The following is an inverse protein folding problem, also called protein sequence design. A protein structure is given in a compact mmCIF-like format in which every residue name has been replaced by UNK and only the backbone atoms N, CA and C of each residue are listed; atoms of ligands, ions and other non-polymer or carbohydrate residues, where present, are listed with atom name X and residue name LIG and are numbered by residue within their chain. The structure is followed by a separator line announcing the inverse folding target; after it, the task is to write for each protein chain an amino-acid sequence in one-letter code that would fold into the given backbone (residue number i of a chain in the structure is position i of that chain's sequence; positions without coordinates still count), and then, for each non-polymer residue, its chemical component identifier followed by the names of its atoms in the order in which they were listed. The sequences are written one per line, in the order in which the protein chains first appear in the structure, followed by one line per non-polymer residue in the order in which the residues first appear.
data_IF_953493793945
#
_entry.id   IF_953493793945
#
_cell.length_a   1.000
_cell.length_b   1.000
_cell.length_c   1.000
_cell.angle_alpha   90.00
_cell.angle_beta   90.00
_cell.angle_gamma   90.00
#
_symmetry.space_group_name_H-M   'P 1'
#
loop_
_entity.id
_entity.type
_entity.pdbx_description
1 polymer ?
#
# COMPACT_ATOMS: atom_id res chain seq x y z
N UNK A 1 -27.79 -2.86 13.01
CA UNK A 1 -27.04 -1.96 11.97
C UNK A 1 -26.05 -2.45 11.61
N UNK A 2 -25.53 -3.12 10.41
CA UNK A 2 -24.76 -3.51 10.01
C UNK A 2 -23.53 -2.95 8.95
N UNK A 3 -22.66 -2.93 9.69
CA UNK A 3 -21.18 -1.55 9.02
C UNK A 3 -21.01 -2.49 8.38
N UNK A 4 -21.11 -1.94 6.62
CA UNK A 4 -20.14 -2.48 5.83
C UNK A 4 -18.71 -2.43 5.76
N UNK A 5 -18.28 -3.51 6.70
CA UNK A 5 -16.69 -3.77 6.47
C UNK A 5 -16.03 -3.25 5.08
N UNK A 6 -15.33 -2.19 4.75
CA UNK A 6 -14.53 -1.78 3.49
C UNK A 6 -13.02 -2.69 3.54
N UNK A 7 -13.20 -4.14 2.97
CA UNK A 7 -12.26 -5.15 2.88
C UNK A 7 -11.34 -4.69 2.03
N UNK A 8 -9.91 -4.35 2.44
CA UNK A 8 -8.96 -4.16 1.58
C UNK A 8 -8.63 -5.49 1.93
N UNK A 9 -7.62 -6.20 0.44
CA UNK A 9 -7.14 -7.11 -0.07
C UNK A 9 -6.16 -7.84 0.91
N UNK A 10 -6.67 -8.84 1.76
CA UNK A 10 -5.47 -9.53 1.88
C UNK A 10 -4.61 -10.36 2.20
N UNK A 11 -3.34 -10.26 2.91
CA UNK A 11 -2.48 -10.78 2.47
C UNK A 11 -1.78 -12.57 2.56
N UNK A 12 -1.71 -12.95 1.83
CA UNK A 12 -1.13 -15.05 2.44
C UNK A 12 0.10 -15.02 2.58
N UNK A 13 0.18 -15.34 3.86
CA UNK A 13 1.59 -15.32 4.45
C UNK A 13 2.03 -16.27 5.63
N UNK A 14 2.79 -17.45 5.60
CA UNK A 14 3.52 -18.36 6.25
C UNK A 14 2.33 -18.99 7.05
N UNK A 15 0.85 -19.29 6.10
CA UNK A 15 0.18 -20.16 6.50
C UNK A 15 -1.19 -19.14 7.14
N UNK A 16 -1.01 -18.06 7.10
CA UNK A 16 -2.22 -17.07 7.85
C UNK A 16 -2.71 -15.56 6.82
N UNK A 17 -3.31 -15.58 7.20
CA UNK A 17 -4.45 -14.67 6.26
C UNK A 17 -4.50 -13.05 6.95
N UNK A 18 -3.94 -12.30 6.62
CA UNK A 18 -3.50 -10.70 7.17
C UNK A 18 -4.55 -9.92 6.33
N UNK A 19 -5.18 -9.18 7.22
CA UNK A 19 -6.17 -7.63 6.72
C UNK A 19 -5.87 -7.02 7.76
N UNK A 20 -6.23 -5.67 7.01
CA UNK A 20 -6.45 -4.25 8.05
C UNK A 20 -7.89 -4.43 8.35
N UNK A 21 -8.06 -4.09 9.65
CA UNK A 21 -9.46 -3.68 9.53
C UNK A 21 -9.79 -1.55 10.41
N UNK A 22 -10.24 -0.96 9.56
CA UNK A 22 -10.17 0.27 10.13
C UNK A 22 -11.34 0.59 10.65
N UNK A 23 -11.54 1.13 11.79
CA UNK A 23 -12.45 1.46 12.75
C UNK A 23 -12.82 3.09 12.77
N UNK A 24 -13.92 3.74 12.08
CA UNK A 24 -14.00 5.26 12.34
C UNK A 24 -13.98 6.10 13.84
N UNK A 25 -13.15 6.53 13.90
CA UNK A 25 -13.17 7.19 15.77
C UNK A 25 -13.16 8.75 15.65
N UNK A 26 -13.43 9.45 14.95
CA UNK A 26 -13.26 10.48 14.77
C UNK A 26 -13.50 11.51 12.84
N UNK A 27 -14.54 12.10 12.76
CA UNK A 27 -15.15 12.33 11.57
C UNK A 27 -15.44 14.09 11.74
N UNK A 28 -14.55 14.34 10.81
CA UNK A 28 -14.48 16.06 11.03
C UNK A 28 -14.49 15.95 9.36
N UNK A 29 -16.26 16.71 9.30
CA UNK A 29 -16.41 16.58 7.21
C UNK A 29 -16.10 15.74 6.87
N UNK A 30 -15.59 15.54 5.82
CA UNK A 30 -14.81 14.78 4.59
C UNK A 30 -13.32 13.96 5.33
N UNK A 31 -12.82 14.53 6.66
CA UNK A 31 -12.04 13.43 6.97
C UNK A 31 -12.63 12.32 8.19
N UNK A 32 -11.97 11.02 7.95
CA UNK A 32 -11.91 10.28 8.79
C UNK A 32 -10.80 9.70 9.83
N UNK A 33 -10.84 10.09 10.76
CA UNK A 33 -9.61 9.49 11.55
C UNK A 33 -10.02 7.49 11.75
N UNK A 34 -9.12 6.82 11.62
CA UNK A 34 -9.49 5.28 11.68
C UNK A 34 -8.66 5.06 12.70
N UNK A 35 -8.82 4.35 13.71
CA UNK A 35 -8.21 3.52 14.72
C UNK A 35 -8.17 2.25 13.77
N UNK A 36 -6.41 1.55 13.53
CA UNK A 36 -6.55 0.59 12.64
C UNK A 36 -6.16 -0.63 13.63
N UNK A 37 -6.48 -1.59 13.38
CA UNK A 37 -6.09 -3.23 13.71
C UNK A 37 -5.56 -4.07 12.62
N UNK A 38 -4.89 -4.69 13.04
CA UNK A 38 -4.21 -6.07 11.78
C UNK A 38 -4.80 -7.33 12.60
N UNK A 39 -5.62 -8.05 11.37
CA UNK A 39 -5.96 -9.30 11.86
C UNK A 39 -5.43 -10.08 11.10
N UNK A 40 -5.07 -11.28 12.10
CA UNK A 40 -4.66 -12.56 11.51
C UNK A 40 -5.55 -13.63 11.23
N UNK A 41 -5.43 -14.52 10.25
CA UNK A 41 -6.72 -15.82 10.25
C UNK A 41 -5.64 -16.96 10.14
N UNK A 42 -4.89 -17.78 11.42
CA UNK A 42 -4.49 -18.79 11.02
C UNK A 42 -5.10 -19.97 10.45
N UNK A 43 -4.65 -20.77 9.55
CA UNK A 43 -5.52 -21.79 8.36
C UNK A 43 -5.66 -22.68 9.18
N UNK A 44 -4.20 -22.88 9.73
CA UNK A 44 -4.23 -24.59 10.11
C UNK A 44 -4.89 -24.23 11.73
N UNK A 45 -4.80 -23.42 12.70
CA UNK A 45 -5.71 -23.45 13.24
C UNK A 45 -6.91 -22.72 13.54
N UNK A 46 -7.46 -22.15 12.61
CA UNK A 46 -8.48 -21.98 11.90
C UNK A 46 -9.19 -20.86 12.93
N UNK A 47 -8.50 -20.37 13.59
CA UNK A 47 -8.51 -19.16 14.39
C UNK A 47 -7.85 -17.33 13.88
N UNK A 48 -9.32 -16.54 14.60
CA UNK A 48 -8.75 -15.42 14.48
C UNK A 48 -7.92 -14.96 15.67
N UNK A 49 -6.91 -13.92 14.95
CA UNK A 49 -5.98 -13.29 16.85
C UNK A 49 -5.64 -12.11 15.96
N UNK A 50 -6.01 -10.99 16.85
CA UNK A 50 -5.45 -9.71 16.91
C UNK A 50 -3.61 -10.10 16.43
N UNK A 51 -2.96 -9.02 15.61
CA UNK A 51 -1.57 -8.72 15.78
C UNK A 51 -1.64 -6.93 16.34
N UNK A 52 -0.73 -6.72 17.25
CA UNK A 52 -0.46 -5.48 17.47
C UNK A 52 -0.03 -4.79 16.89
N UNK A 53 -0.43 -3.69 16.73
CA UNK A 53 -0.28 -2.56 15.72
C UNK A 53 0.99 -1.94 16.35
N UNK A 54 1.80 -0.87 15.62
CA UNK A 54 2.95 0.02 15.88
C UNK A 54 2.11 0.71 17.25
N UNK A 55 2.80 1.70 17.76
CA UNK A 55 1.76 2.48 18.68
C UNK A 55 1.73 4.06 17.38
N UNK A 56 2.86 4.19 17.13
CA UNK A 56 2.59 5.42 16.08
C UNK A 56 1.45 4.67 14.58
N UNK A 57 1.60 4.04 14.15
CA UNK A 57 0.35 3.10 13.37
C UNK A 57 -0.82 2.47 13.75
N UNK A 58 -0.98 3.62 14.90
CA UNK A 58 -2.39 3.20 16.03
C UNK A 58 -3.80 4.32 15.05
N UNK A 59 -3.46 5.26 14.74
CA UNK A 59 -4.46 6.35 14.27
C UNK A 59 -4.09 7.00 13.19
N UNK A 60 -5.03 6.93 11.99
CA UNK A 60 -4.32 7.20 10.98
C UNK A 60 -5.56 7.63 10.19
N UNK A 61 -5.15 8.53 8.77
CA UNK A 61 -6.30 8.86 7.99
C UNK A 61 -6.55 7.71 6.26
N UNK A 62 -7.80 7.24 6.56
CA UNK A 62 -7.77 6.20 5.54
C UNK A 62 -7.67 5.84 4.17
N UNK A 63 -6.54 7.11 3.80
CA UNK A 63 -6.20 6.77 2.53
C UNK A 63 -4.41 6.63 2.75
N UNK A 64 -3.79 7.24 3.69
CA UNK A 64 -2.57 7.44 3.78
C UNK A 64 -1.86 6.10 4.09
N UNK A 65 -2.23 5.16 4.28
CA UNK A 65 -1.54 3.69 4.99
C UNK A 65 -1.80 2.79 3.26
N UNK A 66 -0.99 1.48 3.50
CA UNK A 66 -0.96 0.67 2.65
C UNK A 66 -0.45 -0.54 3.39
N UNK A 67 -0.72 -1.98 3.23
CA UNK A 67 -0.53 -3.33 3.67
C UNK A 67 0.49 -3.91 2.56
N UNK A 68 1.22 -4.24 2.73
CA UNK A 68 2.28 -5.03 1.45
C UNK A 68 2.78 -5.84 2.05
N UNK A 69 3.11 -7.06 1.52
CA UNK A 69 4.23 -7.99 1.66
C UNK A 69 5.71 -8.33 1.08
N UNK A 70 6.50 -8.15 2.06
CA UNK A 70 8.23 -7.52 1.58
C UNK A 70 9.17 -8.55 2.27
N UNK A 71 10.19 -9.40 1.85
CA UNK A 71 10.92 -9.96 2.17
C UNK A 71 9.89 -11.04 2.57
N UNK A 72 9.36 -11.56 2.54
CA UNK A 72 8.48 -12.47 3.43
C UNK A 72 8.01 -12.11 4.85
N UNK A 73 7.91 -10.91 4.57
CA UNK A 73 7.01 -10.38 5.82
C UNK A 73 5.73 -9.38 5.61
N UNK A 74 5.08 -9.43 6.54
CA UNK A 74 4.06 -8.33 6.00
C UNK A 74 4.84 -6.75 6.63
N UNK A 75 4.16 -5.86 6.42
CA UNK A 75 4.94 -4.38 6.25
C UNK A 75 3.65 -3.60 6.42
N UNK A 76 3.44 -2.55 6.67
CA UNK A 76 2.68 -1.41 6.87
C UNK A 76 3.34 -0.42 6.97
N UNK A 77 3.19 0.90 5.73
CA UNK A 77 3.93 1.91 5.19
C UNK A 77 2.87 2.63 5.07
N UNK A 78 3.21 3.95 5.77
CA UNK A 78 2.89 5.11 6.07
C UNK A 78 2.94 6.17 5.60
N UNK A 79 2.45 7.02 4.96
CA UNK A 79 2.29 7.69 3.93
C UNK A 79 1.56 9.15 3.89
N UNK A 80 1.69 9.26 5.33
CA UNK A 80 0.36 10.94 5.50
C UNK A 80 1.26 12.36 5.46
N UNK A 81 2.50 12.09 5.94
CA UNK A 81 3.24 13.32 6.05
C UNK A 81 3.54 13.56 4.60
N UNK A 82 3.70 12.69 3.35
CA UNK A 82 4.00 12.77 1.93
C UNK A 82 2.76 13.16 1.52
N UNK A 83 1.44 12.55 1.56
CA UNK A 83 0.22 12.54 1.73
C UNK A 83 -0.03 14.17 1.46
N UNK A 84 0.43 14.35 2.71
CA UNK A 84 -0.16 15.99 3.55
C UNK A 84 1.15 17.22 2.96
N UNK A 85 2.24 16.94 2.02
CA UNK A 85 3.26 17.90 1.73
C UNK A 85 3.84 18.16 2.58
N UNK A 86 3.62 17.86 4.16
CA UNK A 86 4.47 18.23 5.33
C UNK A 86 6.32 17.56 5.16
N UNK A 87 6.48 16.32 4.57
CA UNK A 87 7.62 15.42 4.75
C UNK A 87 7.61 14.89 3.72
N UNK A 88 9.02 14.87 2.77
CA UNK A 88 8.95 13.55 1.83
C UNK A 88 9.30 12.13 2.31
N UNK A 89 9.00 11.79 3.61
CA UNK A 89 9.73 11.04 4.12
C UNK A 89 7.65 9.99 4.97
N UNK A 90 8.40 8.35 3.68
CA UNK A 90 7.52 7.73 4.38
C UNK A 90 8.11 6.80 5.93
N UNK A 91 7.41 6.30 6.61
CA UNK A 91 7.38 5.20 7.74
C UNK A 91 7.24 3.64 6.83
N UNK A 92 8.02 3.03 7.39
CA UNK A 92 7.31 1.42 6.77
C UNK A 92 7.96 1.16 8.06
N UNK A 93 7.00 -0.15 8.42
CA UNK A 93 7.10 -0.92 9.69
C UNK A 93 7.12 -2.17 9.01
N UNK A 94 7.61 -3.22 9.30
CA UNK A 94 8.31 -4.54 8.96
C UNK A 94 7.88 -5.33 10.20
N UNK A 95 6.91 -6.33 10.36
CA UNK A 95 6.31 -7.33 10.93
C UNK A 95 7.50 -8.40 11.42
N UNK A 96 8.06 -8.00 12.40
CA UNK A 96 9.25 -9.50 12.47
C UNK A 96 8.84 -10.63 13.59
N UNK A 97 7.70 -10.27 14.26
CA UNK A 97 7.54 -11.43 14.92
C UNK A 97 5.29 -10.87 14.65
N UNK A 98 4.60 -11.60 14.44
CA UNK A 98 3.51 -11.62 14.22
C UNK A 98 2.76 -12.00 15.84
N UNK A 99 3.32 -13.13 16.77
CA UNK A 99 2.61 -13.55 17.84
C UNK A 99 2.82 -12.75 18.97
N UNK A 100 3.85 -11.86 19.12
CA UNK A 100 4.60 -10.55 20.21
C UNK A 100 4.12 -9.31 19.43
N UNK A 101 3.61 -9.36 18.20
CA UNK A 101 3.69 -7.73 17.40
C UNK A 101 5.00 -6.50 17.63
N UNK A 102 6.28 -7.53 17.15
CA UNK A 102 7.48 -6.70 17.08
C UNK A 102 7.98 -6.16 15.79
N UNK A 103 7.89 -5.03 15.78
CA UNK A 103 7.82 -4.37 14.36
C UNK A 103 9.41 -3.42 14.35
N UNK A 104 9.98 -3.41 13.06
CA UNK A 104 11.08 -2.36 12.77
C UNK A 104 10.59 -1.56 12.36
N UNK A 105 11.17 -0.44 12.46
CA UNK A 105 10.80 0.72 11.39
C UNK A 105 12.07 0.69 10.61
N UNK A 106 11.59 1.43 9.38
CA UNK A 106 12.57 1.90 8.36
C UNK A 106 12.07 2.87 7.89
N UNK A 107 12.61 4.17 7.65
CA UNK A 107 12.26 5.66 6.97
C UNK A 107 12.79 5.56 5.53
N UNK A 108 11.80 5.95 4.73
CA UNK A 108 12.14 5.86 3.08
C UNK A 108 11.87 7.07 2.86
N UNK A 109 13.40 7.93 2.11
CA UNK A 109 12.78 9.54 1.82
C UNK A 109 13.20 9.15 0.15
N UNK A 110 11.41 9.81 -0.27
CA UNK A 110 11.35 9.92 -1.41
C UNK A 110 11.58 11.71 -1.84
N UNK A 111 12.34 11.96 -3.27
CA UNK A 111 12.36 12.82 -3.86
C UNK A 111 11.41 14.07 -3.69
N UNK A 112 12.32 15.37 -3.06
CA UNK A 112 11.11 16.52 -3.02
C UNK A 112 10.16 17.05 -3.73
N UNK A 113 10.58 16.70 -5.11
CA UNK A 113 9.61 16.93 -6.18
C UNK A 113 7.78 16.35 -5.78
N UNK A 114 8.05 15.20 -5.26
CA UNK A 114 6.65 14.19 -4.94
C UNK A 114 5.87 15.17 -4.36
N UNK A 115 6.27 15.46 -2.97
CA UNK A 115 5.77 16.57 -1.79
C UNK A 115 5.01 17.72 -2.96
N UNK A 116 5.45 18.17 -3.59
CA UNK A 116 4.66 19.80 -4.39
C UNK A 116 3.52 19.19 -5.35
N UNK A 117 3.03 18.16 -5.13
CA UNK A 117 2.33 17.72 -6.40
C UNK A 117 0.50 17.72 -5.65
N UNK A 118 0.48 18.52 -4.31
CA UNK A 118 -1.07 17.89 -3.71
C UNK A 118 -1.78 19.35 -4.25
N UNK A 119 -0.76 20.85 -4.56
CA UNK A 119 -1.46 22.30 -4.35
C UNK A 119 -2.62 22.45 -5.35
N UNK A 120 -2.83 21.37 -5.53
CA UNK A 120 -4.40 20.73 -7.11
C UNK A 120 -5.47 19.89 -6.19
N UNK A 121 -5.15 19.07 -5.62
CA UNK A 121 -6.27 18.25 -5.36
C UNK A 121 -5.77 17.52 -3.68
N UNK A 122 -6.21 18.33 -2.49
CA UNK A 122 -5.30 18.25 -1.08
C UNK A 122 -6.00 16.32 -0.72
N UNK A 123 -6.68 15.88 -1.25
CA UNK A 123 -7.74 14.38 -0.64
C UNK A 123 -7.96 13.03 -1.27
N UNK A 124 -7.00 13.11 -2.07
CA UNK A 124 -6.96 11.78 -2.86
C UNK A 124 -5.54 11.07 -2.90
N UNK A 125 -5.34 9.71 -2.82
CA UNK A 125 -4.18 9.07 -2.49
C UNK A 125 -3.04 9.86 -3.51
N UNK A 126 -1.67 9.79 -3.63
CA UNK A 126 -0.51 10.11 -3.85
C UNK A 126 -0.38 9.11 -4.71
N UNK A 127 0.05 7.85 -4.34
CA UNK A 127 0.41 6.76 -5.03
C UNK A 127 -0.29 5.48 -4.80
N UNK A 128 -0.26 4.63 -5.36
CA UNK A 128 -0.33 3.16 -5.16
C UNK A 128 0.75 2.69 -5.01
N UNK A 129 0.81 2.01 -3.86
CA UNK A 129 2.26 1.11 -3.53
C UNK A 129 2.16 -0.26 -3.26
N UNK A 130 3.08 -1.01 -4.03
CA UNK A 130 3.33 -2.21 -4.11
C UNK A 130 4.90 -2.56 -3.81
N UNK A 131 5.10 -3.60 -3.49
CA UNK A 131 6.00 -4.83 -3.14
C UNK A 131 6.34 -5.39 -4.50
N UNK A 132 7.78 -5.38 -5.52
CA UNK A 132 8.14 -6.15 -6.30
C UNK A 132 9.95 -7.10 -5.69
N UNK A 133 9.72 -8.67 -6.13
CA UNK A 133 10.84 -8.99 -6.07
C UNK A 133 11.05 -8.87 -4.65
N UNK A 134 10.61 -8.86 -3.66
CA UNK A 134 10.87 -9.12 -2.07
C UNK A 134 11.70 -8.08 -1.04
N UNK A 135 12.63 -7.15 -2.27
CA UNK A 135 13.37 -5.96 -1.19
C UNK A 135 12.76 -5.11 -1.88
N UNK A 136 11.84 -4.81 -3.15
CA UNK A 136 11.48 -3.55 -4.21
C UNK A 136 10.23 -3.03 -3.67
N UNK A 137 10.14 -1.85 -3.42
CA UNK A 137 8.72 -1.16 -3.53
C UNK A 137 8.64 0.41 -4.41
N UNK A 138 7.49 -0.42 -5.50
CA UNK A 138 7.37 0.19 -6.13
C UNK A 138 5.76 1.19 -6.47
N UNK A 139 6.03 2.29 -6.75
CA UNK A 139 5.54 3.32 -6.12
C UNK A 139 4.81 4.06 -7.90
N UNK A 140 2.94 4.05 -7.97
CA UNK A 140 2.54 4.11 -8.53
C UNK A 140 1.83 5.17 -8.67
N UNK A 141 2.44 6.41 -9.31
CA UNK A 141 1.06 8.17 -8.88
C UNK A 141 0.10 7.59 -9.27
N UNK A 142 -0.77 8.33 -8.43
CA UNK A 142 -2.21 8.10 -8.77
C UNK A 142 -2.99 8.83 -10.18
N UNK A 143 -1.87 9.84 -10.58
CA UNK A 143 -2.15 11.31 -11.49
C UNK A 143 -1.14 11.11 -12.78
N UNK A 144 -1.71 11.59 -13.66
CA UNK A 144 -1.08 11.30 -15.02
C UNK A 144 -0.86 12.83 -15.11
N UNK A 145 0.51 12.98 -14.62
CA UNK A 145 1.75 13.91 -15.36
C UNK A 145 1.77 13.83 -17.23
N UNK A 146 2.60 14.80 -17.36
CA UNK A 146 2.88 14.85 -18.87
C UNK A 146 3.79 14.02 -19.53
N UNK A 147 4.16 13.14 -18.55
CA UNK A 147 4.74 11.63 -19.03
C UNK A 147 4.34 10.97 -17.56
N UNK A 148 3.80 10.23 -17.72
CA UNK A 148 3.50 8.94 -16.96
C UNK A 148 5.11 8.01 -16.53
N UNK A 149 4.93 7.98 -15.18
CA UNK A 149 6.41 7.21 -14.81
C UNK A 149 6.16 6.30 -13.73
N UNK A 150 6.90 4.85 -13.40
CA UNK A 150 6.55 4.68 -12.25
C UNK A 150 8.09 4.21 -11.37
N UNK A 151 7.86 4.30 -10.21
CA UNK A 151 9.42 4.38 -9.08
C UNK A 151 9.47 3.39 -8.46
N UNK A 152 10.68 2.49 -8.76
CA UNK A 152 11.19 1.35 -7.70
C UNK A 152 11.58 1.84 -7.13
N UNK A 153 11.75 1.47 -5.52
CA UNK A 153 12.81 1.62 -4.75
C UNK A 153 12.98 0.89 -3.84
N UNK A 154 14.59 0.82 -3.88
CA UNK A 154 15.34 -0.41 -3.56
C UNK A 154 15.59 -0.34 -1.86
N UNK A 155 15.07 -1.30 -1.59
CA UNK A 155 15.51 -0.82 0.47
C UNK A 155 16.86 -0.86 0.79
N UNK A 156 17.86 -1.89 0.13
CA UNK A 156 19.14 -2.05 0.65
C UNK A 156 19.67 -1.15 -0.07
N UNK A 157 19.41 -0.40 -1.31
CA UNK A 157 20.34 0.51 -1.78
C UNK A 157 19.69 1.77 -1.13
N UNK A 158 18.79 2.27 -0.59
CA UNK A 158 17.94 3.27 -0.76
C UNK A 158 18.06 4.12 -2.09
N UNK A 159 17.96 3.26 -3.00
CA UNK A 159 18.15 4.20 -4.35
C UNK A 159 16.52 4.44 -4.58
N UNK A 160 16.14 5.27 -5.50
CA UNK A 160 14.70 5.45 -6.17
C UNK A 160 15.54 5.19 -8.08
N UNK A 161 14.66 4.73 -8.27
CA UNK A 161 14.91 4.32 -10.29
C UNK A 161 13.65 4.66 -10.80
N UNK A 162 13.61 5.90 -11.52
CA UNK A 162 12.08 6.12 -12.07
C UNK A 162 12.10 5.29 -13.60
N UNK A 163 11.27 4.81 -13.98
CA UNK A 163 10.87 4.24 -15.44
C UNK A 163 9.92 4.79 -15.51
N UNK A 164 9.71 5.46 -17.19
CA UNK A 164 8.92 6.39 -18.02
C UNK A 164 7.98 5.12 -18.49
N UNK A 165 6.58 5.47 -18.40
CA UNK A 165 5.74 4.43 -18.57
C UNK A 165 5.26 4.82 -20.14
N UNK A 166 5.73 4.31 -21.65
CA UNK A 166 5.32 4.80 -22.69
C UNK A 166 3.60 3.58 -23.34
N UNK A 167 3.81 4.53 -24.04
CA UNK A 167 2.29 3.22 -25.09
C UNK A 167 1.05 3.36 -23.94
N UNK A 168 0.90 4.71 -23.41
CA UNK A 168 -0.45 5.16 -23.03
C UNK A 168 -1.50 5.17 -23.85
N UNK A 169 -2.60 4.91 -23.84
CA UNK A 169 -3.86 5.59 -24.68
C UNK A 169 -4.01 7.43 -25.09
N UNK A 170 -4.10 8.29 -26.28
CA UNK A 170 -3.77 9.09 -25.92
C UNK A 170 -5.26 9.42 -25.25
N UNK A 171 -4.69 10.35 -24.09
CA UNK A 171 -6.28 10.79 -23.40
C UNK A 171 -6.58 12.19 -23.87
N UNK A 172 -7.65 12.71 -24.21
CA UNK A 172 -7.66 14.68 -24.44
C UNK A 172 -7.82 14.95 -23.13
N UNK A 173 -6.65 15.50 -22.58
CA UNK A 173 -6.55 16.57 -21.89
C UNK A 173 -7.42 17.07 -21.12
N UNK A 174 -8.22 18.16 -22.18
CA UNK A 174 -9.02 19.06 -22.43
C UNK A 174 -9.55 19.34 -20.98
N UNK A 175 -10.18 18.36 -20.52
CA UNK A 175 -10.89 18.87 -19.79
C UNK A 175 -11.05 18.18 -17.95
N UNK A 176 -10.30 16.56 -17.84
CA UNK A 176 -9.87 16.32 -16.71
C UNK A 176 -8.51 15.61 -16.54
N UNK A 177 -7.35 15.62 -15.77
CA UNK A 177 -6.71 14.90 -15.19
C UNK A 177 -7.01 13.69 -15.04
N UNK A 178 -7.04 12.33 -15.84
CA UNK A 178 -7.24 11.38 -15.76
C UNK A 178 -6.57 10.89 -14.10
N UNK A 179 -7.55 10.21 -12.97
CA UNK A 179 -7.24 9.90 -11.92
C UNK A 179 -7.27 8.29 -12.00
N UNK A 180 -6.12 7.78 -11.75
CA UNK A 180 -6.35 5.87 -11.36
C UNK A 180 -7.08 5.50 -10.48
N UNK A 181 -8.00 4.55 -10.81
CA UNK A 181 -8.18 4.51 -9.15
C UNK A 181 -7.96 2.52 -8.55
N UNK A 182 -6.66 2.58 -8.59
CA UNK A 182 -6.67 1.20 -8.34
C UNK A 182 -6.47 0.64 -6.78
N UNK A 183 -7.95 -0.48 -7.02
CA UNK A 183 -8.36 -0.76 -6.22
C UNK A 183 -7.18 -2.41 -5.52
N UNK A 184 -6.83 -2.79 -6.32
CA UNK A 184 -5.91 -3.85 -5.87
C UNK A 184 -4.35 -3.90 -6.95
N UNK A 185 -3.36 -3.96 -6.26
CA UNK A 185 -1.97 -4.66 -7.30
C UNK A 185 -1.97 -6.00 -6.91
N UNK A 186 -2.32 -6.85 -7.79
CA UNK A 186 -1.76 -8.37 -7.25
C UNK A 186 -0.91 -8.71 -8.18
N UNK A 187 0.12 -9.21 -7.93
CA UNK A 187 1.59 -9.64 -8.80
C UNK A 187 0.90 -10.94 -9.34
N UNK A 188 0.40 -10.77 -10.79
CA UNK A 188 0.57 -12.06 -11.60
C UNK A 188 1.52 -12.74 -12.09
N UNK A 189 1.79 -14.08 -11.75
CA UNK A 189 3.09 -14.84 -11.96
C UNK A 189 2.33 -15.20 -13.23
N UNK A 190 2.41 -15.41 -14.29
CA UNK A 190 2.36 -15.92 -15.49
C UNK A 190 3.14 -17.26 -15.72
N UNK A 191 2.43 -18.39 -15.24
CA UNK A 191 2.69 -19.66 -15.68
C UNK A 191 2.92 -19.89 -17.16
N UNK A 192 4.05 -20.46 -17.73
CA UNK A 192 4.27 -20.65 -19.09
C UNK A 192 3.60 -21.82 -18.92
N UNK A 193 2.95 -22.68 -18.65
CA UNK A 193 2.83 -24.01 -17.96
C UNK A 193 1.16 -24.02 -18.33
N UNK A 194 0.64 -24.45 -19.19
CA UNK A 194 -0.78 -25.09 -19.91
C UNK A 194 -1.71 -25.11 -18.81
N UNK A 195 -2.93 -24.91 -18.63
CA UNK A 195 -3.96 -24.95 -17.81
C UNK A 195 -3.91 -26.50 -17.84
N UNK A 196 -4.11 -26.95 -19.29
CA UNK A 196 -4.30 -28.30 -19.21
C UNK A 196 -3.49 -29.22 -18.38
N UNK A 197 -2.41 -28.81 -18.93
CA UNK A 197 -1.43 -29.89 -17.55
C UNK A 197 -1.65 -29.71 -16.45
N UNK A 198 -1.85 -28.30 -15.56
CA UNK A 198 -2.40 -28.38 -13.97
C UNK A 198 -3.55 -29.23 -13.57
N UNK A 199 -4.48 -29.11 -14.32
CA UNK A 199 -5.78 -30.04 -14.15
C UNK A 199 -5.73 -31.44 -14.51
N UNK A 200 -4.67 -32.29 -14.89
CA UNK A 200 -4.84 -33.62 -15.17
C UNK A 200 -3.94 -34.50 -13.15
N UNK A 201 -4.74 -34.24 -12.46
CA UNK A 201 -5.31 -34.71 -11.16
C UNK A 201 -6.26 -35.84 -11.68
#
# INVERSE_FOLDING_TARGET
MAQKLRWRQGICLNGAIYWTEARPIETEHLLVVMRNSLIAFDVGEEKFRYVPVPPAASTWKSYTLSMIQIGGHIAIVDYQEVAESISNVMIMWKLEDSVNGVWRQKRIVLPECWIRCRERYPRLRPFYLTAIEGVEITLIPSWLFRHWYVVHYNLEEESPRRKVVSGLPKIDCNNSFPYIDCWNISMYVESLVSLKEICRL
#
